data_IF_348170155800
#
_entry.id   IF_348170155800
#
_cell.length_a   1.000
_cell.length_b   1.000
_cell.length_c   1.000
_cell.angle_alpha   90.00
_cell.angle_beta   90.00
_cell.angle_gamma   90.00
#
_symmetry.space_group_name_H-M   'P 1'
#
loop_
_entity.id
_entity.type
_entity.pdbx_description
1 polymer ?
#
# COMPACT_ATOMS: atom_id res chain seq x y z
N UNK A 1 7.65 -27.39 -28.50
CA UNK A 1 8.10 -25.99 -28.01
C UNK A 1 9.85 -26.20 -28.42
N UNK A 2 10.25 -25.24 -28.72
CA UNK A 2 11.40 -24.97 -29.51
C UNK A 2 12.09 -24.25 -28.45
N UNK A 3 13.62 -23.52 -27.90
CA UNK A 3 14.63 -22.76 -27.33
C UNK A 3 14.00 -21.70 -27.72
N UNK A 4 13.86 -21.37 -28.92
CA UNK A 4 13.49 -20.02 -29.66
C UNK A 4 12.07 -19.59 -29.73
N UNK A 5 10.73 -20.72 -29.41
CA UNK A 5 10.02 -19.77 -28.77
C UNK A 5 9.80 -18.79 -27.65
N UNK A 6 10.45 -19.97 -26.59
CA UNK A 6 11.22 -18.68 -25.18
C UNK A 6 11.43 -16.97 -25.39
N UNK A 7 12.35 -16.68 -26.43
CA UNK A 7 12.80 -15.83 -26.05
C UNK A 7 11.82 -14.50 -26.99
N UNK A 8 10.59 -15.20 -27.15
CA UNK A 8 9.55 -14.07 -27.94
C UNK A 8 8.44 -14.10 -26.52
N UNK A 9 8.33 -14.81 -25.64
CA UNK A 9 7.74 -14.62 -24.76
C UNK A 9 8.62 -13.22 -23.98
N UNK A 10 7.13 -12.19 -23.85
CA UNK A 10 7.06 -10.79 -23.46
C UNK A 10 7.83 -11.22 -22.12
N UNK A 11 9.32 -11.24 -21.53
CA UNK A 11 9.66 -11.05 -20.24
C UNK A 11 9.37 -10.53 -19.47
N UNK A 12 8.78 -11.70 -18.70
CA UNK A 12 7.60 -11.34 -17.12
C UNK A 12 7.68 -9.72 -16.81
N UNK A 13 7.19 -8.63 -16.93
CA UNK A 13 7.53 -7.45 -17.26
C UNK A 13 8.08 -6.94 -15.82
N UNK A 14 9.60 -6.77 -15.67
CA UNK A 14 9.76 -5.88 -14.50
C UNK A 14 9.26 -5.42 -13.71
N UNK A 15 8.75 -5.99 -12.61
CA UNK A 15 8.12 -5.93 -11.44
C UNK A 15 8.12 -4.64 -11.00
N UNK A 16 6.29 -4.26 -11.97
CA UNK A 16 6.24 -2.83 -12.11
C UNK A 16 5.54 -2.41 -11.10
N UNK A 17 5.47 -1.54 -10.42
CA UNK A 17 4.17 -0.66 -9.84
C UNK A 17 3.33 -0.17 -10.91
N UNK A 18 2.26 -0.26 -10.77
CA UNK A 18 1.21 0.24 -11.61
C UNK A 18 0.67 1.64 -11.16
N UNK A 19 0.84 2.69 -11.42
CA UNK A 19 -0.08 3.74 -10.66
C UNK A 19 -1.96 3.96 -11.16
N UNK A 20 -2.43 3.36 -9.71
CA UNK A 20 -4.40 3.22 -10.22
C UNK A 20 -4.35 4.75 -9.75
N UNK A 21 -4.03 5.86 -8.75
CA UNK A 21 -4.84 7.23 -8.76
C UNK A 21 -4.18 7.62 -7.68
N UNK A 22 -3.94 9.08 -7.91
CA UNK A 22 -3.34 9.92 -7.17
C UNK A 22 -4.67 10.64 -5.87
N UNK A 23 -4.25 10.51 -4.52
CA UNK A 23 -5.15 10.64 -3.58
C UNK A 23 -4.98 11.33 -2.36
N UNK A 24 -5.57 12.64 -2.03
CA UNK A 24 -4.79 12.96 -0.57
C UNK A 24 -4.50 12.21 0.76
N UNK A 25 -3.72 11.93 1.34
CA UNK A 25 -3.55 11.16 2.50
C UNK A 25 -4.43 11.00 3.17
N UNK A 26 -4.76 12.68 4.10
CA UNK A 26 -6.09 12.53 4.46
C UNK A 26 -7.48 11.41 4.26
N UNK A 27 -7.38 11.49 3.32
CA UNK A 27 -8.45 10.34 2.66
C UNK A 27 -8.73 9.75 3.04
N UNK A 28 -7.54 8.90 3.16
CA UNK A 28 -6.78 6.87 3.49
C UNK A 28 -7.02 6.76 5.05
N UNK A 29 -8.26 6.12 5.45
CA UNK A 29 -8.28 5.60 6.62
C UNK A 29 -7.18 4.62 7.40
N UNK A 30 -6.30 5.30 8.56
CA UNK A 30 -5.32 4.22 8.41
C UNK A 30 -5.49 2.73 8.97
N UNK A 31 -6.62 2.36 9.39
CA UNK A 31 -6.71 0.96 9.19
C UNK A 31 -6.16 -0.18 7.94
N UNK A 32 -6.05 0.77 7.03
CA UNK A 32 -5.81 0.27 5.51
C UNK A 32 -4.23 0.39 5.26
N UNK A 33 -3.60 0.54 6.19
CA UNK A 33 -2.26 0.84 6.33
C UNK A 33 -1.08 -0.19 6.96
N UNK A 34 -0.59 -0.86 6.16
CA UNK A 34 0.12 -1.95 6.52
C UNK A 34 1.53 -2.01 6.84
N UNK A 35 2.81 -2.66 6.59
CA UNK A 35 4.51 -2.40 6.74
C UNK A 35 4.47 -2.07 5.57
N UNK A 36 5.78 -1.26 5.97
CA UNK A 36 6.30 -0.23 4.64
C UNK A 36 7.59 -0.63 4.37
N UNK A 37 8.12 -0.65 3.19
CA UNK A 37 9.08 -0.70 2.37
C UNK A 37 9.49 0.31 1.65
N UNK A 38 11.21 0.90 1.83
CA UNK A 38 12.14 1.62 0.93
C UNK A 38 12.19 1.20 -0.65
N UNK A 39 11.91 1.91 -1.32
CA UNK A 39 11.88 1.56 -2.75
C UNK A 39 13.11 2.55 -3.55
N UNK A 40 14.00 1.95 -4.09
CA UNK A 40 15.18 2.17 -4.96
C UNK A 40 14.69 1.74 -6.73
N UNK A 41 15.18 2.80 -7.30
CA UNK A 41 14.95 2.17 -8.68
C UNK A 41 15.97 1.57 -8.76
N UNK A 42 15.97 0.39 -9.72
CA UNK A 42 16.08 -0.61 -10.75
C UNK A 42 16.43 -0.69 -11.90
N UNK A 43 18.04 0.14 -12.20
CA UNK A 43 18.90 0.22 -13.34
C UNK A 43 18.28 1.84 -14.13
N UNK A 44 19.20 2.06 -15.10
CA UNK A 44 18.86 3.25 -15.47
C UNK A 44 17.75 3.92 -16.11
N UNK A 45 17.00 3.16 -16.64
CA UNK A 45 15.88 3.57 -17.02
C UNK A 45 14.50 3.85 -15.95
N UNK A 46 14.61 3.65 -15.05
CA UNK A 46 14.08 4.08 -13.59
C UNK A 46 14.49 5.47 -12.94
N UNK A 47 15.63 5.75 -13.11
CA UNK A 47 16.06 6.40 -12.41
C UNK A 47 15.02 7.72 -12.82
N UNK A 48 14.44 8.01 -13.85
CA UNK A 48 14.55 9.72 -14.37
C UNK A 48 12.84 9.37 -13.57
N UNK A 49 12.09 8.34 -14.05
CA UNK A 49 10.72 8.64 -13.88
C UNK A 49 10.51 8.18 -12.15
N UNK A 50 11.67 7.73 -12.02
CA UNK A 50 11.71 7.25 -9.89
C UNK A 50 11.35 9.25 -9.32
N UNK A 51 12.71 9.69 -9.40
CA UNK A 51 13.14 11.38 -9.12
C UNK A 51 11.86 12.03 -10.15
N UNK A 52 11.36 11.50 -10.64
CA UNK A 52 10.33 12.66 -10.89
C UNK A 52 9.09 12.27 -10.26
N UNK A 53 8.23 11.33 -10.01
CA UNK A 53 7.56 10.99 -8.82
C UNK A 53 7.68 11.24 -7.57
N UNK A 54 9.13 11.12 -7.20
CA UNK A 54 9.54 11.81 -6.07
C UNK A 54 9.33 13.39 -5.68
N UNK A 55 9.25 14.01 -6.93
CA UNK A 55 9.55 15.29 -6.94
C UNK A 55 7.86 15.73 -7.25
N UNK A 56 7.16 15.27 -7.99
CA UNK A 56 5.45 14.88 -7.74
C UNK A 56 4.79 15.10 -6.32
N UNK A 57 5.37 14.03 -5.67
CA UNK A 57 4.65 13.34 -4.04
C UNK A 57 5.08 14.69 -2.94
N UNK A 58 6.39 14.70 -3.11
CA UNK A 58 6.93 16.08 -2.15
C UNK A 58 6.62 17.06 -2.13
N UNK A 59 6.12 17.82 -3.75
CA UNK A 59 5.22 18.63 -3.13
C UNK A 59 4.11 18.87 -2.81
N UNK A 60 3.29 17.58 -3.10
CA UNK A 60 2.01 17.64 -2.85
C UNK A 60 1.56 16.85 -1.31
N UNK A 61 0.84 17.70 -0.76
CA UNK A 61 -0.05 16.48 0.37
C UNK A 61 -0.65 15.37 -0.29
N UNK A 62 -0.21 14.59 -1.51
CA UNK A 62 -0.89 13.71 -1.99
C UNK A 62 -0.35 12.28 -1.90
N UNK A 63 -0.72 11.00 -1.98
CA UNK A 63 -0.16 9.98 -2.10
C UNK A 63 -0.72 9.11 -3.29
N UNK A 64 -0.06 8.39 -3.64
CA UNK A 64 -0.45 7.32 -4.91
C UNK A 64 -0.82 5.76 -4.45
N UNK A 65 -1.86 5.51 -5.22
CA UNK A 65 -2.51 3.84 -5.00
C UNK A 65 -2.01 3.49 -5.81
N UNK A 66 -1.59 1.96 -5.66
CA UNK A 66 -0.56 1.10 -7.00
C UNK A 66 -0.92 0.02 -6.52
N UNK A 67 -1.00 -0.48 -7.73
CA UNK A 67 -1.14 -2.02 -8.43
C UNK A 67 0.70 -2.57 -8.14
N UNK A 68 0.59 -4.11 -7.86
CA UNK A 68 2.06 -4.74 -8.30
C UNK A 68 2.04 -6.01 -7.39
N UNK A 69 2.90 -7.04 -8.12
CA UNK A 69 2.78 -8.58 -7.89
C UNK A 69 4.03 -8.40 -7.04
N UNK A 70 3.79 -9.57 -6.06
CA UNK A 70 4.73 -9.89 -4.72
C UNK A 70 4.05 -10.89 -4.26
N UNK A 71 4.90 -11.62 -4.58
CA UNK A 71 5.08 -13.23 -4.21
C UNK A 71 4.16 -13.98 -5.12
N UNK A 72 3.96 -14.01 -6.73
CA UNK A 72 2.99 -14.43 -6.98
C UNK A 72 1.27 -14.00 -7.59
N UNK A 73 1.16 -12.82 -6.44
CA UNK A 73 -0.38 -12.34 -6.07
C UNK A 73 -0.08 -10.96 -6.17
N UNK A 74 -1.26 -10.49 -7.42
CA UNK A 74 -1.45 -8.87 -6.88
C UNK A 74 -1.85 -8.37 -5.43
N UNK A 75 -1.44 -7.59 -5.49
CA UNK A 75 -1.28 -6.32 -4.12
C UNK A 75 -1.82 -4.91 -4.84
N UNK A 76 -2.64 -4.33 -3.51
CA UNK A 76 -2.63 -2.66 -3.66
C UNK A 76 -1.72 -2.28 -2.70
N UNK A 77 -1.16 -0.74 -3.04
CA UNK A 77 -0.39 -0.41 -2.12
C UNK A 77 -0.59 0.75 -2.11
N UNK A 78 -0.10 1.88 -0.77
CA UNK A 78 0.07 3.06 -1.02
C UNK A 78 1.95 3.51 -1.24
N UNK A 79 2.05 4.44 -2.19
CA UNK A 79 3.47 5.13 -2.39
C UNK A 79 3.13 6.48 -1.93
N UNK A 80 4.40 6.77 -1.17
CA UNK A 80 4.36 8.02 -0.62
C UNK A 80 6.05 8.64 -0.57
N UNK A 81 6.05 10.07 -0.18
CA UNK A 81 7.22 10.23 0.10
C UNK A 81 7.98 10.71 1.57
N UNK A 82 8.68 10.30 2.09
CA UNK A 82 9.04 10.28 3.70
C UNK A 82 10.90 10.57 3.71
N UNK A 83 11.23 12.02 4.33
CA UNK A 83 12.62 12.28 4.05
C UNK A 83 13.04 11.71 2.91
N UNK A 84 12.44 12.37 1.73
CA UNK A 84 12.92 12.00 0.21
C UNK A 84 13.01 10.87 -0.24
N UNK A 85 12.90 9.73 0.96
CA UNK A 85 12.49 8.41 -0.08
C UNK A 85 11.65 8.08 -0.30
N UNK A 86 11.41 7.26 -1.34
CA UNK A 86 9.93 6.76 -1.97
C UNK A 86 9.56 5.62 -0.73
N UNK A 87 8.71 5.36 -0.45
CA UNK A 87 7.65 4.29 0.63
C UNK A 87 6.48 3.55 0.14
N UNK A 88 6.97 2.58 0.02
CA UNK A 88 5.73 1.39 -0.45
C UNK A 88 5.21 1.09 0.79
N UNK A 89 3.88 1.02 1.07
CA UNK A 89 2.97 0.40 2.10
C UNK A 89 2.23 -0.49 1.16
N UNK A 90 2.14 -2.00 2.59
CA UNK A 90 0.99 -2.75 1.96
C UNK A 90 -0.40 -1.75 2.11
N UNK A 91 -1.30 -2.03 1.29
CA UNK A 91 -2.40 -1.80 1.48
C UNK A 91 -3.84 -2.79 1.56
N UNK A 92 -4.37 -2.90 2.16
CA UNK A 92 -5.63 -3.84 2.77
C UNK A 92 -6.97 -3.31 1.99
N UNK A 93 -7.47 -4.15 1.50
CA UNK A 93 -8.86 -4.07 0.08
C UNK A 93 -9.52 -3.96 1.70
N UNK A 94 -10.44 -3.22 1.36
CA UNK A 94 -11.87 -2.88 2.03
C UNK A 94 -12.52 -4.26 2.88
N UNK A 95 -12.43 -5.08 2.06
CA UNK A 95 -13.28 -6.58 2.51
C UNK A 95 -11.76 -7.23 3.17
N UNK A 96 -10.86 -7.19 3.43
CA UNK A 96 -9.76 -7.61 4.23
C UNK A 96 -9.65 -7.20 5.57
N UNK A 97 -11.02 -5.91 5.51
CA UNK A 97 -10.51 -5.63 6.90
C UNK A 97 -12.00 -5.95 8.23
N UNK A 98 -11.86 -6.84 9.12
CA UNK A 98 -12.87 -7.47 9.76
C UNK A 98 -13.44 -5.90 10.46
N UNK A 99 -15.11 -6.21 10.14
CA UNK A 99 -16.01 -5.16 10.83
C UNK A 99 -15.74 -4.78 12.19
N UNK A 100 -15.95 -3.84 12.90
CA UNK A 100 -16.26 -3.98 14.56
C UNK A 100 -17.12 -4.36 14.76
N UNK A 101 -18.22 -4.68 14.51
CA UNK A 101 -19.59 -5.55 14.87
C UNK A 101 -19.32 -6.92 14.97
N UNK A 102 -18.34 -7.29 14.05
CA UNK A 102 -18.00 -8.99 14.54
C UNK A 102 -16.94 -9.48 15.82
N UNK A 103 -16.41 -8.06 15.91
CA UNK A 103 -15.43 -8.09 17.15
C UNK A 103 -16.04 -7.48 18.02
N UNK A 104 -17.05 -6.67 18.89
CA UNK A 104 -17.27 -5.94 19.76
C UNK A 104 -18.24 -7.48 20.66
N UNK A 105 -17.82 -7.18 21.82
CA UNK A 105 -18.79 -7.87 22.65
C UNK A 105 -20.15 -7.78 22.72
N UNK A 106 -21.30 -8.88 22.74
CA UNK A 106 -22.77 -8.07 22.64
C UNK A 106 -22.96 -7.40 24.20
N UNK A 107 -23.38 -6.16 24.16
CA UNK A 107 -23.30 -5.12 24.89
C UNK A 107 -23.70 -5.60 26.29
N UNK A 108 -22.75 -5.59 26.97
CA UNK A 108 -22.39 -5.93 28.33
C UNK A 108 -22.99 -5.08 29.08
N UNK A 109 -24.29 -4.61 29.69
CA UNK A 109 -25.15 -4.17 30.26
C UNK A 109 -23.92 -3.46 31.54
N UNK A 110 -23.16 -2.54 31.64
CA UNK A 110 -22.31 -2.27 32.98
C UNK A 110 -23.34 -1.96 34.20
N UNK A 111 -23.71 -2.22 34.79
CA UNK A 111 -24.39 -1.64 36.06
C UNK A 111 -23.23 -1.09 37.47
N UNK A 112 -23.81 -0.02 37.26
CA UNK A 112 -23.28 0.72 38.03
C UNK A 112 -23.55 0.52 39.57
N UNK A 113 -22.58 -0.85 39.56
CA UNK A 113 -22.50 -1.53 41.16
C UNK A 113 -21.24 -1.67 41.92
N UNK A 114 -20.39 -0.71 41.69
CA UNK A 114 -18.58 -0.57 42.10
C UNK A 114 -18.18 0.76 41.93
N UNK A 115 -18.63 1.93 42.87
CA UNK A 115 -18.86 2.93 43.58
C UNK A 115 -18.14 2.03 45.21
N UNK A 116 -17.86 1.27 45.20
CA UNK A 116 -17.54 0.22 46.41
C UNK A 116 -16.16 1.03 47.19
N UNK A 117 -16.44 2.53 47.39
CA UNK A 117 -15.45 2.64 48.82
C UNK A 117 -14.18 2.17 49.11
N UNK A 118 -12.89 2.52 49.08
CA UNK A 118 -11.97 2.14 49.61
C UNK A 118 -10.31 3.21 49.54
#
# INVERSE_FOLDING_TARGET
>A
MSYADLANLPLPTAKAVEIESFVPLDSIDPIRIGAGFYLIPTGQAAAKPCKLLRQALGRSSRVVIVKWVWHGRERLGLLRVHDDALVLHLMYWPDEIRGPTELLPLTVEVTEDESGSR
#
